data_IF_917811865859
#
_entry.id   IF_917811865859
#
_cell.length_a   1.000
_cell.length_b   1.000
_cell.length_c   1.000
_cell.angle_alpha   90.00
_cell.angle_beta   90.00
_cell.angle_gamma   90.00
#
_symmetry.space_group_name_H-M   'P 1'
#
loop_
_entity.id
_entity.type
_entity.pdbx_description
1 polymer ?
#
# COMPACT_ATOMS: atom_id res chain seq x y z
N UNK A 1 3.33 -1.97 3.09
CA UNK A 1 3.73 -2.90 4.06
C UNK A 1 5.04 -3.05 4.86
N UNK A 2 5.15 -3.13 6.04
CA UNK A 2 6.75 -2.86 6.49
C UNK A 2 7.00 -4.69 7.28
N UNK A 3 8.37 -5.27 6.86
CA UNK A 3 8.70 -6.37 7.54
C UNK A 3 8.81 -5.87 8.81
N UNK A 4 8.66 -7.54 9.88
CA UNK A 4 9.23 -6.89 11.22
C UNK A 4 10.29 -8.27 11.50
N UNK A 5 9.85 -9.75 10.74
CA UNK A 5 10.60 -10.64 11.11
C UNK A 5 11.42 -10.85 9.80
N UNK A 6 12.71 -10.94 9.79
CA UNK A 6 13.69 -11.48 8.51
C UNK A 6 13.12 -12.74 7.72
N UNK A 7 12.26 -13.90 8.84
CA UNK A 7 12.34 -14.90 8.26
C UNK A 7 10.99 -14.68 7.83
N UNK A 8 10.04 -14.10 7.78
CA UNK A 8 9.09 -13.92 6.78
C UNK A 8 9.20 -12.75 6.07
N UNK A 9 9.44 -12.57 5.03
CA UNK A 9 9.58 -11.89 3.66
C UNK A 9 8.30 -11.42 3.46
N UNK A 10 8.20 -10.19 3.30
CA UNK A 10 7.20 -9.40 2.83
C UNK A 10 7.15 -8.76 1.72
N UNK A 11 6.35 -8.31 0.41
CA UNK A 11 6.54 -7.58 -0.35
C UNK A 11 6.41 -6.30 0.19
N UNK A 12 7.53 -5.23 -0.52
CA UNK A 12 7.01 -3.65 -0.08
C UNK A 12 6.13 -2.81 -0.78
N UNK A 13 4.88 -2.91 -0.09
CA UNK A 13 3.64 -2.28 -1.03
C UNK A 13 3.73 -0.63 -0.11
N UNK A 14 3.46 0.45 -1.17
CA UNK A 14 2.64 1.76 -0.40
C UNK A 14 1.69 1.86 -0.33
N UNK A 15 0.85 2.20 0.81
CA UNK A 15 -0.79 2.51 0.84
C UNK A 15 -0.83 3.33 2.00
N UNK A 16 -2.02 3.80 2.01
CA UNK A 16 -2.70 4.97 2.88
C UNK A 16 -2.90 3.53 4.09
N UNK A 17 -2.63 4.55 5.43
CA UNK A 17 -3.08 3.23 6.52
C UNK A 17 -4.22 3.57 7.12
N UNK A 18 -4.45 2.18 7.24
CA UNK A 18 -5.88 1.39 7.63
C UNK A 18 -5.91 0.75 8.48
N UNK A 19 -7.22 -0.16 9.06
CA UNK A 19 -7.28 -1.11 9.67
C UNK A 19 -6.62 -2.49 9.16
N UNK A 20 -6.79 -2.90 8.00
CA UNK A 20 -6.02 -3.77 6.99
C UNK A 20 -4.45 -4.09 7.73
N UNK A 21 -3.73 -2.68 7.33
CA UNK A 21 -2.41 -2.31 7.59
C UNK A 21 -1.98 -2.74 9.11
N UNK A 22 -3.21 -2.66 9.85
CA UNK A 22 -2.22 -2.81 11.48
C UNK A 22 -2.65 -4.11 11.57
N UNK A 23 -3.50 -4.62 11.40
CA UNK A 23 -4.01 -6.23 11.38
C UNK A 23 -2.72 -6.93 10.52
N UNK A 24 -2.36 -6.70 9.79
CA UNK A 24 -1.23 -7.12 9.09
C UNK A 24 0.21 -7.03 9.40
N UNK A 25 0.08 -6.22 10.34
CA UNK A 25 1.33 -6.22 11.42
C UNK A 25 1.09 -6.85 12.50
N UNK A 26 -0.11 -7.58 13.32
CA UNK A 26 -0.76 -8.19 14.36
C UNK A 26 -0.17 -9.95 13.27
N UNK A 27 -0.33 -9.66 12.57
CA UNK A 27 -0.77 -11.28 11.46
C UNK A 27 0.91 -11.75 11.61
N UNK A 28 2.04 -10.53 11.56
CA UNK A 28 3.10 -10.79 11.41
C UNK A 28 3.57 -11.36 12.63
N UNK A 29 3.03 -10.99 13.70
CA UNK A 29 3.68 -10.92 15.08
C UNK A 29 3.16 -12.71 15.52
N UNK A 30 1.83 -12.84 15.16
CA UNK A 30 1.28 -13.65 15.42
C UNK A 30 1.76 -15.65 14.41
N UNK A 31 1.93 -15.01 13.21
CA UNK A 31 3.07 -16.21 12.55
C UNK A 31 3.99 -16.39 12.74
N UNK A 32 4.84 -15.37 13.48
CA UNK A 32 6.51 -15.46 13.85
C UNK A 32 6.45 -16.27 15.21
N UNK A 33 5.42 -16.38 16.36
CA UNK A 33 5.23 -17.10 17.70
C UNK A 33 4.54 -17.72 17.49
N UNK A 34 3.96 -18.51 16.07
CA UNK A 34 3.78 -19.82 15.84
C UNK A 34 4.89 -20.67 15.82
N UNK A 35 5.47 -19.98 15.08
CA UNK A 35 7.03 -20.69 14.19
C UNK A 35 8.02 -20.73 15.43
N UNK A 36 8.04 -19.52 16.17
CA UNK A 36 9.36 -20.10 17.34
C UNK A 36 8.12 -20.95 18.34
N UNK A 37 7.15 -21.18 18.22
CA UNK A 37 6.71 -22.69 19.16
C UNK A 37 6.46 -23.74 18.62
N UNK A 38 7.21 -23.85 17.49
CA UNK A 38 7.25 -25.07 16.40
C UNK A 38 5.76 -25.64 16.07
N UNK A 39 5.06 -24.67 15.94
CA UNK A 39 3.28 -24.95 15.50
C UNK A 39 3.05 -24.89 13.83
N UNK A 40 3.84 -24.35 13.52
CA UNK A 40 4.03 -24.21 12.19
C UNK A 40 5.05 -24.65 11.58
N UNK A 41 5.48 -24.96 10.22
CA UNK A 41 6.41 -25.28 9.81
C UNK A 41 7.26 -23.62 8.89
N UNK A 42 8.12 -23.76 8.19
CA UNK A 42 9.02 -21.92 7.80
C UNK A 42 8.02 -22.00 6.62
N UNK A 43 7.90 -22.87 5.61
CA UNK A 43 7.44 -22.52 4.41
C UNK A 43 6.31 -21.89 4.51
N UNK A 44 4.74 -22.78 5.51
CA UNK A 44 3.26 -22.35 5.87
C UNK A 44 3.27 -21.19 6.56
N UNK A 45 4.44 -20.92 7.54
CA UNK A 45 4.48 -19.46 8.49
C UNK A 45 4.82 -18.25 7.00
N UNK A 46 5.38 -18.67 6.02
CA UNK A 46 5.81 -17.63 4.61
C UNK A 46 4.26 -17.64 3.93
N UNK A 47 3.58 -18.78 3.62
CA UNK A 47 2.69 -18.52 2.95
C UNK A 47 1.38 -18.11 3.43
N UNK A 48 1.76 -17.89 4.98
CA UNK A 48 0.19 -17.42 5.53
C UNK A 48 0.10 -15.88 5.61
N UNK A 49 2.08 -15.39 5.28
CA UNK A 49 2.17 -14.02 4.88
C UNK A 49 1.55 -13.18 3.97
N UNK A 50 1.86 -14.22 2.64
CA UNK A 50 1.67 -13.82 1.66
C UNK A 50 -0.46 -14.19 1.11
N UNK A 51 -0.30 -14.70 1.91
CA UNK A 51 -2.01 -15.02 1.03
C UNK A 51 -3.10 -13.70 2.20
N UNK A 52 -2.07 -12.97 2.84
CA UNK A 52 -2.88 -12.03 3.85
C UNK A 52 -3.49 -11.04 2.93
N UNK A 53 -2.95 -10.35 1.69
CA UNK A 53 -3.05 -9.59 0.49
C UNK A 53 -3.24 -9.90 -0.91
N UNK A 54 -3.93 -11.53 -0.48
CA UNK A 54 -4.50 -11.85 -2.02
C UNK A 54 -5.79 -11.52 -1.57
N UNK A 55 -6.11 -10.78 -3.50
CA UNK A 55 -7.60 -10.00 -3.55
C UNK A 55 -7.37 -8.77 -2.82
N UNK A 56 -6.55 -8.49 -1.81
CA UNK A 56 -6.85 -6.84 -1.13
C UNK A 56 -6.87 -5.77 -1.87
N UNK A 57 -5.88 -5.68 -2.96
CA UNK A 57 -6.14 -4.45 -4.17
C UNK A 57 -7.75 -4.44 -5.08
N UNK A 58 -8.09 -5.64 -5.29
CA UNK A 58 -9.29 -5.57 -5.88
C UNK A 58 -10.77 -5.64 -5.05
N UNK A 59 -10.56 -5.76 -3.35
CA UNK A 59 -11.11 -5.57 -2.03
C UNK A 59 -11.26 -4.13 -2.03
N UNK A 60 -10.18 -3.11 -1.69
CA UNK A 60 -10.13 -1.95 -1.97
C UNK A 60 -10.91 -1.43 -3.35
N UNK A 61 -10.20 -1.59 -4.37
CA UNK A 61 -10.79 -0.71 -5.61
C UNK A 61 -12.12 -1.39 -6.05
N UNK A 62 -12.57 -2.29 -6.58
CA UNK A 62 -13.51 -3.01 -6.51
C UNK A 62 -14.62 -2.59 -5.86
N UNK A 63 -14.72 -3.51 -4.84
CA UNK A 63 -15.66 -3.65 -3.95
C UNK A 63 -15.76 -2.37 -3.01
N UNK A 64 -14.47 -1.61 -2.88
CA UNK A 64 -14.49 0.25 -1.83
C UNK A 64 -14.79 -0.22 -0.66
N UNK A 65 -14.02 -1.17 -0.08
CA UNK A 65 -13.27 -1.92 1.19
C UNK A 65 -12.14 -1.01 1.76
N UNK A 66 -11.97 0.23 2.03
CA UNK A 66 -11.02 0.64 2.43
C UNK A 66 -10.32 0.69 3.72
N UNK A 67 -11.15 -0.25 4.49
CA UNK A 67 -11.06 -0.47 5.65
C UNK A 67 -10.01 -1.92 5.53
N UNK A 68 -9.91 -2.48 4.98
CA UNK A 68 -9.38 -3.77 5.25
C UNK A 68 -8.86 -4.23 3.79
N UNK A 69 -9.40 -3.93 2.59
CA UNK A 69 -8.46 -3.78 1.36
C UNK A 69 -7.06 -3.18 1.02
N UNK A 70 -6.49 -3.15 0.24
CA UNK A 70 -5.40 -2.15 0.06
C UNK A 70 -5.01 -1.40 -0.65
N UNK A 71 -5.39 -0.17 -0.13
CA UNK A 71 -5.58 1.04 -0.67
C UNK A 71 -4.32 2.14 -1.25
N UNK A 72 -3.91 1.62 -2.67
CA UNK A 72 -2.22 1.99 -2.71
C UNK A 72 -2.25 3.07 -3.24
N UNK A 73 -1.29 3.46 -2.53
CA UNK A 73 -1.27 5.44 -3.04
C UNK A 73 0.01 5.98 -2.81
N UNK A 74 0.76 6.76 -3.47
CA UNK A 74 1.96 7.14 -3.50
C UNK A 74 1.49 8.34 -2.78
N UNK A 75 3.11 9.14 -2.02
CA UNK A 75 2.77 9.99 -0.73
C UNK A 75 2.40 11.36 -1.73
N UNK A 76 2.55 11.79 -2.69
CA UNK A 76 1.66 12.89 -3.59
C UNK A 76 0.10 12.73 -3.26
N UNK A 77 -0.64 12.13 -2.67
CA UNK A 77 -2.05 11.96 -2.43
C UNK A 77 -2.48 12.96 -2.04
N UNK A 78 -2.04 13.37 -0.50
CA UNK A 78 -2.30 14.50 0.38
C UNK A 78 -2.26 16.09 -0.55
N UNK A 79 -1.59 15.74 -1.89
CA UNK A 79 -1.85 17.03 -3.01
C UNK A 79 -3.12 16.73 -3.31
N UNK A 80 -3.46 15.46 -3.54
CA UNK A 80 -4.95 15.44 -4.50
C UNK A 80 -6.19 16.37 -3.46
N UNK A 81 -6.76 16.89 -4.09
CA UNK A 81 -7.97 17.79 -3.63
C UNK A 81 -9.38 17.89 -4.11
N UNK A 82 -9.31 16.82 -5.57
CA UNK A 82 -10.61 17.31 -6.31
C UNK A 82 -10.55 15.84 -7.20
N UNK A 83 -11.65 15.61 -7.31
CA UNK A 83 -11.83 14.87 -8.33
C UNK A 83 -11.65 15.79 -9.78
N UNK A 84 -11.23 15.44 -10.79
CA UNK A 84 -11.36 16.23 -12.02
C UNK A 84 -10.90 15.27 -13.16
N UNK A 85 -11.54 15.60 -14.69
CA UNK A 85 -11.54 14.98 -15.37
C UNK A 85 -9.81 14.58 -15.96
N UNK A 86 -9.41 13.28 -16.70
CA UNK A 86 -8.58 13.68 -16.52
C UNK A 86 -7.50 14.41 -18.12
N UNK A 87 -8.75 14.60 -18.78
CA UNK A 87 -7.86 16.19 -19.41
C UNK A 87 -7.52 16.94 -18.87
N UNK A 88 -8.53 17.47 -17.88
CA UNK A 88 -7.85 18.67 -17.03
C UNK A 88 -6.49 18.78 -15.94
N UNK A 89 -7.04 17.16 -15.61
CA UNK A 89 -5.12 16.94 -15.06
C UNK A 89 -4.50 17.18 -15.92
N UNK A 90 -4.35 16.71 -16.88
CA UNK A 90 -3.26 16.66 -17.91
C UNK A 90 -2.48 17.91 -18.21
N UNK A 91 -3.87 18.78 -18.51
CA UNK A 91 -3.36 20.56 -19.08
C UNK A 91 -3.34 21.47 -17.93
N UNK A 92 -3.52 20.93 -16.54
CA UNK A 92 -2.98 21.64 -15.47
C UNK A 92 -1.42 21.24 -14.98
N UNK A 93 -1.16 20.37 -15.41
CA UNK A 93 0.00 20.05 -14.89
C UNK A 93 1.14 20.29 -16.16
N UNK A 94 0.52 20.14 -17.69
CA UNK A 94 1.24 21.09 -18.55
C UNK A 94 1.73 22.53 -18.49
N UNK A 95 0.42 23.06 -17.97
CA UNK A 95 0.45 24.72 -17.59
C UNK A 95 1.54 24.80 -16.85
N UNK A 96 1.45 24.14 -15.43
CA UNK A 96 2.08 24.16 -14.15
C UNK A 96 4.00 24.13 -14.85
N UNK A 97 4.01 22.81 -15.30
CA UNK A 97 5.58 22.83 -15.90
C UNK A 97 6.17 24.32 -16.78
N UNK A 98 5.61 23.97 -17.79
CA UNK A 98 6.01 25.55 -18.74
C UNK A 98 6.12 26.81 -18.05
N UNK A 99 5.07 26.77 -16.95
CA UNK A 99 4.99 28.29 -15.96
C UNK A 99 6.49 28.07 -14.70
N UNK A 100 6.43 26.89 -15.11
CA UNK A 100 8.07 27.12 -13.40
C UNK A 100 9.29 26.82 -14.74
N UNK A 101 9.02 26.49 -16.17
CA UNK A 101 10.29 26.46 -16.52
C UNK A 101 11.07 28.18 -16.92
N UNK A 102 9.73 28.68 -17.22
CA UNK A 102 9.76 30.58 -17.88
C UNK A 102 10.53 31.22 -16.70
N UNK A 103 9.79 30.69 -15.17
CA UNK A 103 10.31 31.22 -13.81
C UNK A 103 11.29 31.23 -13.44
N UNK A 104 12.14 30.38 -13.72
CA UNK A 104 13.37 29.58 -13.57
C UNK A 104 14.08 30.17 -14.40
N UNK A 105 14.00 30.46 -15.86
CA UNK A 105 14.84 31.12 -17.24
C UNK A 105 15.08 32.86 -16.71
N UNK A 106 14.14 32.88 -15.84
CA UNK A 106 14.30 34.45 -15.51
C UNK A 106 15.31 34.92 -14.34
#
# INVERSE_FOLDING_TARGET
SVQIDPRLPVIPVRALKNAGGELFTAKQREVAGHLDAGRVEMMEAQLQIEHYWAGALRRAVIDGDIEHGSVMAGQSVGMVKKEEPVADIIATLMAEAASAFEARAA
#
